data_IF_408548717218
#
_entry.id   IF_408548717218
#
_cell.length_a   1.000
_cell.length_b   1.000
_cell.length_c   1.000
_cell.angle_alpha   90.00
_cell.angle_beta   90.00
_cell.angle_gamma   90.00
#
_symmetry.space_group_name_H-M   'P 1'
#
loop_
_entity.id
_entity.type
_entity.pdbx_description
1 polymer ?
#
# COMPACT_ATOMS: atom_id res chain seq x y z
N UNK A 1 30.43 0.33 -12.55
CA UNK A 1 28.89 0.51 -12.69
C UNK A 1 28.26 -0.37 -11.43
N UNK A 2 28.20 -0.24 -9.91
CA UNK A 2 27.81 -1.13 -9.03
C UNK A 2 26.72 -1.35 -8.71
N UNK A 3 26.59 -2.78 -9.30
CA UNK A 3 25.21 -2.97 -8.80
C UNK A 3 24.08 -2.64 -7.82
N UNK A 4 22.93 -2.03 -8.26
CA UNK A 4 22.14 -1.55 -7.16
C UNK A 4 22.10 -2.56 -5.82
N UNK A 5 22.93 -1.77 -4.77
CA UNK A 5 22.75 -2.80 -3.27
C UNK A 5 21.37 -2.11 -2.47
N UNK A 6 21.15 -2.90 -1.98
CA UNK A 6 19.77 -2.71 -0.60
C UNK A 6 20.62 -1.53 0.44
N UNK A 7 20.08 -0.68 0.58
CA UNK A 7 20.91 0.59 1.48
C UNK A 7 20.95 -0.27 3.03
N UNK A 8 19.72 -1.21 3.44
CA UNK A 8 19.97 -1.92 4.46
C UNK A 8 21.57 -3.17 4.42
N UNK A 9 21.76 -3.77 3.43
CA UNK A 9 23.22 -4.28 3.76
C UNK A 9 24.08 -3.68 3.21
N UNK A 10 24.34 -2.37 3.16
CA UNK A 10 25.53 -1.37 2.87
C UNK A 10 26.02 -0.76 4.11
N UNK A 11 24.49 -0.40 4.68
CA UNK A 11 24.52 0.17 6.02
C UNK A 11 25.07 -0.82 7.39
N UNK A 12 24.52 -1.87 7.19
CA UNK A 12 25.06 -3.03 8.04
C UNK A 12 26.25 -3.47 7.88
N UNK A 13 26.68 -3.64 6.67
CA UNK A 13 28.39 -3.79 6.85
C UNK A 13 29.12 -2.66 7.01
N UNK A 14 28.60 -1.09 6.59
CA UNK A 14 29.63 -0.22 6.81
C UNK A 14 29.27 -0.24 8.66
N UNK A 15 28.47 -0.33 8.78
CA UNK A 15 28.47 -0.47 10.97
C UNK A 15 28.75 -1.22 11.12
N UNK A 16 28.84 -2.16 10.87
CA UNK A 16 29.75 -3.57 11.21
C UNK A 16 31.37 -3.09 11.46
N UNK A 17 32.10 -2.51 10.11
CA UNK A 17 33.18 -2.17 10.41
C UNK A 17 33.34 -0.93 10.80
N UNK A 18 32.28 0.09 11.42
CA UNK A 18 32.82 1.47 12.41
C UNK A 18 32.46 0.99 13.98
N UNK A 19 31.95 -0.42 13.88
CA UNK A 19 31.58 -1.00 15.16
C UNK A 19 32.75 -1.00 15.65
N UNK A 20 33.51 -2.94 15.35
CA UNK A 20 34.88 -2.77 15.71
C UNK A 20 35.68 -2.02 15.80
N UNK A 21 35.99 -1.21 14.50
CA UNK A 21 37.40 -0.20 14.88
C UNK A 21 36.92 1.07 15.90
N UNK A 22 35.53 1.05 16.36
CA UNK A 22 35.06 2.05 17.50
C UNK A 22 35.71 1.50 18.55
N UNK A 23 34.86 0.13 18.80
CA UNK A 23 35.00 -0.66 19.89
C UNK A 23 36.21 -0.88 20.36
N UNK A 24 37.43 -1.14 19.04
CA UNK A 24 38.65 -1.48 19.22
C UNK A 24 39.59 -0.13 19.82
N UNK A 25 39.12 1.50 19.57
CA UNK A 25 39.54 2.38 19.52
C UNK A 25 39.53 3.14 21.04
N UNK A 26 38.12 2.84 21.37
CA UNK A 26 37.88 2.99 22.65
C UNK A 26 38.67 1.94 23.59
N UNK A 27 38.73 1.00 23.55
CA UNK A 27 39.20 -0.45 24.35
C UNK A 27 41.04 0.39 24.78
N UNK A 28 41.42 0.68 23.35
CA UNK A 28 42.63 0.96 23.25
C UNK A 28 43.32 2.36 23.93
N UNK A 29 42.16 3.22 23.39
CA UNK A 29 42.08 4.51 24.62
C UNK A 29 42.07 4.54 26.26
N UNK A 30 41.51 3.09 26.63
CA UNK A 30 40.80 2.83 27.86
C UNK A 30 42.69 2.68 28.49
N UNK A 31 43.35 1.40 28.06
CA UNK A 31 44.16 0.52 28.11
C UNK A 31 45.03 1.32 28.22
N UNK A 32 45.19 2.38 27.36
CA UNK A 32 46.61 3.19 26.79
C UNK A 32 46.59 4.36 28.60
N UNK A 33 45.69 4.70 28.29
CA UNK A 33 45.31 5.73 30.09
C UNK A 33 45.64 5.31 31.30
N UNK A 34 45.72 4.07 31.50
CA UNK A 34 45.57 2.50 32.48
C UNK A 34 46.98 2.73 32.51
N UNK A 35 47.62 2.61 31.16
CA UNK A 35 49.16 2.37 31.02
C UNK A 35 50.52 3.94 31.55
N UNK A 36 49.20 5.18 30.94
CA UNK A 36 49.86 6.20 31.39
C UNK A 36 49.60 6.44 32.63
N UNK A 37 49.30 6.08 33.69
CA UNK A 37 48.85 6.49 34.71
C UNK A 37 49.68 5.59 35.76
N UNK A 38 49.72 4.27 35.75
CA UNK A 38 50.33 3.26 36.52
C UNK A 38 51.31 2.72 36.08
N UNK A 39 52.13 3.13 34.78
CA UNK A 39 53.37 2.28 34.30
C UNK A 39 54.47 3.16 34.11
N UNK A 40 55.27 3.46 35.29
CA UNK A 40 56.50 4.46 35.15
C UNK A 40 57.61 3.61 33.98
N UNK A 41 57.62 2.49 33.64
CA UNK A 41 58.62 1.87 32.64
C UNK A 41 57.88 2.33 31.08
N UNK A 42 56.54 2.22 31.00
CA UNK A 42 56.20 1.76 29.76
C UNK A 42 55.59 3.16 29.16
N UNK A 43 55.57 4.35 29.68
CA UNK A 43 54.96 5.76 29.27
C UNK A 43 54.79 6.01 27.78
N UNK A 44 56.20 5.49 27.21
CA UNK A 44 55.98 5.94 25.61
C UNK A 44 54.98 5.04 24.77
N UNK A 45 55.13 3.71 25.56
CA UNK A 45 53.67 2.46 25.00
C UNK A 45 52.53 3.32 24.91
N UNK A 46 52.22 3.67 26.32
CA UNK A 46 50.63 4.15 26.55
C UNK A 46 50.38 5.28 25.75
N UNK A 47 51.06 6.31 25.76
CA UNK A 47 51.29 7.66 24.84
C UNK A 47 50.97 6.61 23.23
N UNK A 48 51.64 6.01 22.83
CA UNK A 48 51.32 5.68 21.33
C UNK A 48 49.73 4.95 21.28
N UNK A 49 49.73 3.92 22.20
CA UNK A 49 48.20 3.62 22.49
C UNK A 49 47.01 4.57 22.62
N UNK A 50 47.63 5.54 23.12
CA UNK A 50 46.38 6.84 23.27
C UNK A 50 45.86 7.46 22.19
N UNK A 51 47.20 7.80 21.21
CA UNK A 51 47.42 8.14 20.08
C UNK A 51 46.24 7.42 18.97
N UNK A 52 46.98 6.32 19.18
CA UNK A 52 46.26 5.25 18.18
C UNK A 52 44.97 4.85 18.62
N UNK A 53 44.64 4.94 19.49
CA UNK A 53 42.78 4.48 19.74
C UNK A 53 42.17 5.59 19.47
N UNK A 54 42.92 7.09 19.96
CA UNK A 54 42.44 8.71 19.07
C UNK A 54 41.93 8.43 17.83
N UNK A 55 42.93 7.92 16.85
CA UNK A 55 43.08 8.04 15.95
C UNK A 55 42.01 7.15 14.85
N UNK A 56 41.33 6.03 15.69
CA UNK A 56 40.90 4.89 15.61
C UNK A 56 39.13 5.64 15.89
N UNK A 57 39.13 6.20 16.60
CA UNK A 57 37.37 6.53 16.79
C UNK A 57 37.60 7.96 16.23
N UNK A 58 38.40 9.06 15.55
CA UNK A 58 38.53 10.27 15.13
C UNK A 58 37.70 9.67 13.45
N UNK A 59 38.61 8.12 13.13
CA UNK A 59 37.98 7.02 11.50
C UNK A 59 36.46 6.60 12.09
N UNK A 60 36.30 6.67 12.87
CA UNK A 60 34.99 5.57 13.20
C UNK A 60 34.27 6.52 13.06
N UNK A 61 34.09 8.06 13.64
CA UNK A 61 33.10 9.23 13.42
C UNK A 61 32.95 9.59 12.46
N UNK A 62 34.05 9.48 11.90
CA UNK A 62 34.42 10.33 10.02
C UNK A 62 33.44 9.26 9.51
N UNK A 63 33.44 8.12 9.61
CA UNK A 63 32.64 6.86 8.69
C UNK A 63 30.99 6.75 9.05
N UNK A 64 30.86 7.20 10.13
CA UNK A 64 29.78 7.36 10.39
C UNK A 64 28.70 8.33 10.43
N UNK A 65 29.40 9.91 10.18
CA UNK A 65 29.13 10.95 9.13
C UNK A 65 28.79 11.04 7.71
N UNK A 66 29.58 9.78 7.24
CA UNK A 66 29.46 9.17 6.07
C UNK A 66 28.33 8.74 5.78
N UNK A 67 27.82 7.89 6.41
CA UNK A 67 26.64 6.65 6.49
C UNK A 67 25.18 8.05 6.13
N UNK A 68 25.36 8.94 7.00
CA UNK A 68 24.36 9.94 6.62
C UNK A 68 24.12 10.34 5.27
N UNK A 69 25.54 10.61 4.40
CA UNK A 69 24.91 11.00 2.97
C UNK A 69 25.04 10.01 1.88
N UNK A 70 24.26 9.12 2.52
CA UNK A 70 23.69 7.99 1.33
C UNK A 70 22.86 8.35 0.76
N UNK A 71 22.49 8.65 -0.48
CA UNK A 71 20.87 8.96 -0.77
C UNK A 71 19.95 7.63 -1.02
N UNK A 72 19.01 7.88 -0.54
CA UNK A 72 17.61 7.18 -1.02
C UNK A 72 16.67 6.93 -1.22
N UNK A 73 16.63 6.04 -2.63
CA UNK A 73 15.35 5.83 -3.64
C UNK A 73 14.18 5.07 -2.58
N UNK A 74 13.31 5.47 -2.07
CA UNK A 74 12.00 4.74 -1.95
C UNK A 74 11.41 3.61 -2.76
N UNK A 75 11.21 2.78 -3.06
CA UNK A 75 10.33 1.82 -3.68
C UNK A 75 9.66 0.89 -2.91
N UNK A 76 8.14 1.76 -3.72
CA UNK A 76 6.66 0.67 -2.73
C UNK A 76 6.86 -0.82 -3.98
N UNK A 77 6.51 -1.43 -2.64
CA UNK A 77 6.58 -3.08 -2.88
C UNK A 77 4.52 -2.85 -3.45
N UNK A 78 3.76 -3.27 -5.07
CA UNK A 78 3.02 -3.53 -5.34
C UNK A 78 1.83 -4.50 -4.39
N UNK A 79 2.78 -5.77 -4.18
CA UNK A 79 2.12 -6.74 -2.83
C UNK A 79 1.70 -6.21 -2.18
N UNK A 80 2.46 -5.77 -0.68
CA UNK A 80 2.39 -5.59 0.14
C UNK A 80 2.56 -3.89 0.65
N UNK A 81 2.22 -3.35 -0.07
CA UNK A 81 2.62 -1.33 -0.53
C UNK A 81 3.27 -1.06 0.80
N UNK A 82 4.25 -1.80 1.28
CA UNK A 82 5.21 -1.03 2.00
C UNK A 82 6.60 -0.98 1.18
N UNK A 83 7.56 0.49 1.43
CA UNK A 83 8.60 0.09 1.12
C UNK A 83 9.98 0.00 1.27
N UNK A 84 10.64 -0.31 0.12
CA UNK A 84 11.68 -0.73 0.15
C UNK A 84 12.87 -0.05 -0.18
N UNK A 85 13.77 0.84 0.72
CA UNK A 85 15.07 2.12 0.36
C UNK A 85 16.11 0.97 -0.65
N UNK A 86 16.77 1.92 -1.82
CA UNK A 86 17.76 1.71 -2.33
C UNK A 86 18.93 2.78 -2.38
N UNK A 87 19.87 2.18 -2.84
CA UNK A 87 20.99 3.44 -2.94
C UNK A 87 21.31 4.43 -4.33
N UNK A 88 20.67 3.38 -5.20
CA UNK A 88 20.21 4.18 -6.45
C UNK A 88 19.00 3.51 -7.08
N UNK A 89 18.43 3.80 -7.97
CA UNK A 89 17.56 3.22 -9.17
C UNK A 89 17.27 1.76 -9.13
N UNK A 90 16.67 0.64 -8.45
CA UNK A 90 17.18 -0.60 -9.42
C UNK A 90 16.54 -0.69 -10.57
N UNK A 91 17.33 -1.85 -11.26
CA UNK A 91 17.66 -1.63 -12.66
C UNK A 91 17.03 -3.36 -12.74
N UNK A 92 17.23 -3.98 -11.88
CA UNK A 92 16.66 -5.79 -12.05
C UNK A 92 15.67 -5.86 -11.41
N UNK A 93 15.05 -6.94 -11.16
CA UNK A 93 14.09 -7.57 -10.36
C UNK A 93 14.70 -8.00 -8.75
N UNK A 94 13.62 -7.50 -8.08
CA UNK A 94 14.36 -7.43 -6.60
C UNK A 94 13.14 -8.19 -5.81
N UNK A 95 13.55 -9.03 -4.71
CA UNK A 95 12.95 -9.49 -3.64
C UNK A 95 12.38 -8.81 -2.92
N UNK A 96 11.04 -8.16 -1.78
CA UNK A 96 10.47 -7.50 -1.30
C UNK A 96 11.05 -8.34 0.17
N UNK A 97 11.51 -7.75 1.16
CA UNK A 97 11.99 -7.90 2.16
C UNK A 97 10.95 -7.86 3.40
N UNK A 98 9.82 -7.81 3.34
CA UNK A 98 8.54 -7.98 4.02
C UNK A 98 7.72 -8.85 3.42
N UNK A 99 7.60 -9.23 2.04
CA UNK A 99 6.62 -9.87 1.65
C UNK A 99 7.38 -11.10 0.95
N UNK A 100 8.90 -11.07 0.98
CA UNK A 100 9.41 -11.86 -0.12
C UNK A 100 9.12 -12.36 -1.65
N UNK A 101 8.16 -11.51 -1.89
CA UNK A 101 7.82 -11.53 -3.30
C UNK A 101 8.66 -10.67 -3.97
N UNK A 102 8.95 -11.54 -5.31
CA UNK A 102 10.05 -11.16 -6.51
C UNK A 102 9.00 -9.77 -7.45
N UNK A 103 9.46 -8.65 -7.22
CA UNK A 103 8.69 -7.39 -7.48
C UNK A 103 10.03 -7.18 -8.75
N UNK A 104 8.98 -7.06 -10.13
CA UNK A 104 9.54 -6.95 -11.65
C UNK A 104 9.95 -5.43 -12.14
N UNK A 105 10.37 -5.11 -12.55
CA UNK A 105 11.03 -3.63 -12.79
C UNK A 105 11.33 -3.84 -14.29
N UNK A 106 10.66 -2.92 -15.37
CA UNK A 106 10.75 -2.97 -16.58
C UNK A 106 11.04 -1.43 -16.85
N UNK A 107 12.18 -1.10 -17.55
CA UNK A 107 12.69 0.19 -18.41
C UNK A 107 12.82 1.09 -16.77
N UNK A 108 13.32 0.55 -15.82
CA UNK A 108 13.36 1.65 -14.64
C UNK A 108 12.42 1.75 -13.39
N UNK A 109 10.81 1.02 -14.04
CA UNK A 109 9.70 1.08 -13.28
C UNK A 109 9.55 0.08 -12.60
N UNK A 110 8.69 0.26 -11.50
CA UNK A 110 7.99 -0.97 -10.93
C UNK A 110 6.60 -1.47 -11.55
N UNK A 111 6.44 -2.93 -12.12
CA UNK A 111 5.43 -3.31 -12.88
C UNK A 111 4.50 -3.40 -11.88
N UNK A 112 3.13 -2.98 -12.16
CA UNK A 112 1.89 -3.18 -11.30
C UNK A 112 1.52 -4.99 -10.63
N UNK A 113 1.07 -5.27 -9.73
CA UNK A 113 0.93 -6.88 -9.96
C UNK A 113 -0.79 -6.68 -10.06
N UNK A 114 -0.95 -7.69 -11.21
CA UNK A 114 -2.04 -7.82 -11.83
C UNK A 114 -2.72 -8.70 -10.71
N UNK A 115 -4.11 -7.91 -10.48
CA UNK A 115 -5.39 -8.57 -9.85
C UNK A 115 -6.00 -9.32 -10.09
N UNK A 116 -6.50 -10.82 -9.52
CA UNK A 116 -6.90 -11.86 -10.71
C UNK A 116 -7.88 -12.84 -9.86
N UNK A 117 -9.38 -13.24 -10.13
CA UNK A 117 -9.95 -14.00 -9.13
C UNK A 117 -9.77 -15.56 -9.24
N UNK A 118 -9.16 -15.56 -8.75
CA UNK A 118 -8.95 -17.60 -8.25
C UNK A 118 -10.28 -18.53 -8.84
N UNK A 119 -9.74 -19.29 -10.07
CA UNK A 119 -11.38 -19.79 -10.55
C UNK A 119 -11.83 -21.35 -10.11
N UNK A 120 -11.30 -21.62 -8.85
CA UNK A 120 -11.93 -22.74 -8.13
C UNK A 120 -12.33 -21.92 -6.72
N UNK A 121 -11.82 -21.22 -6.30
CA UNK A 121 -12.24 -20.70 -4.60
C UNK A 121 -12.65 -19.03 -4.95
N UNK A 122 -12.13 -18.49 -6.06
CA UNK A 122 -13.45 -16.83 -6.17
C UNK A 122 -12.21 -16.01 -5.11
N UNK A 123 -11.35 -16.46 -4.80
CA UNK A 123 -10.79 -15.32 -3.67
C UNK A 123 -10.02 -14.33 -4.88
N UNK A 124 -8.87 -13.28 -4.34
CA UNK A 124 -8.44 -12.17 -4.98
C UNK A 124 -7.17 -12.39 -5.11
N UNK A 125 -5.95 -12.40 -5.98
CA UNK A 125 -5.21 -13.04 -5.86
C UNK A 125 -4.24 -11.76 -6.63
N UNK A 126 -2.93 -11.31 -5.47
CA UNK A 126 -2.14 -10.55 -6.79
C UNK A 126 -0.76 -11.01 -6.99
N UNK A 127 -0.65 -11.30 -8.75
CA UNK A 127 0.30 -12.01 -9.47
C UNK A 127 0.73 -10.91 -10.04
N UNK A 128 2.20 -11.45 -10.26
CA UNK A 128 3.45 -10.84 -11.04
C UNK A 128 2.31 -10.74 -12.02
N UNK A 129 3.03 -9.43 -13.08
CA UNK A 129 2.13 -9.31 -14.40
C UNK A 129 3.36 -10.12 -15.81
N UNK A 130 4.07 -10.62 -15.72
CA UNK A 130 4.84 -11.98 -16.33
C UNK A 130 4.01 -13.47 -15.86
N UNK A 131 3.82 -13.81 -15.10
CA UNK A 131 3.33 -14.95 -14.69
C UNK A 131 2.72 -15.86 -15.57
N UNK A 132 3.00 -16.99 -16.39
CA UNK A 132 1.72 -17.71 -16.89
C UNK A 132 1.08 -18.49 -16.13
N UNK A 133 1.73 -18.97 -14.88
CA UNK A 133 0.94 -19.66 -14.21
C UNK A 133 0.60 -19.25 -12.09
N UNK A 134 0.26 -19.55 -11.53
CA UNK A 134 0.12 -18.34 -10.19
C UNK A 134 -0.20 -20.04 -9.43
N UNK A 135 -0.04 -20.00 -7.93
CA UNK A 135 -0.84 -20.77 -7.27
C UNK A 135 -1.58 -20.10 -5.86
N UNK A 136 -3.09 -19.65 -5.81
CA UNK A 136 -3.85 -19.83 -4.88
C UNK A 136 -3.49 -19.73 -3.82
N UNK A 137 -3.40 -19.14 -3.15
CA UNK A 137 -2.89 -18.81 -1.29
C UNK A 137 -3.81 -19.44 -0.42
N UNK A 138 -5.17 -19.02 -0.83
CA UNK A 138 -6.25 -19.79 0.41
C UNK A 138 -6.20 -21.19 -0.17
N UNK A 139 -6.47 -21.88 -1.26
CA UNK A 139 -7.15 -23.26 -2.09
C UNK A 139 -5.88 -23.68 -2.52
N UNK A 140 -4.49 -23.46 -2.13
CA UNK A 140 -3.77 -24.04 -2.60
C UNK A 140 -3.24 -24.62 -4.70
N UNK A 141 -4.48 -24.44 -5.45
CA UNK A 141 -4.26 -24.86 -6.08
C UNK A 141 -3.65 -24.25 -7.29
N UNK A 142 -2.88 -24.61 -8.39
CA UNK A 142 -2.67 -23.87 -9.42
C UNK A 142 -3.71 -23.56 -10.39
N UNK A 143 -3.31 -22.29 -10.99
CA UNK A 143 -4.26 -21.08 -11.89
C UNK A 143 -3.49 -20.96 -12.91
N UNK A 144 -4.18 -21.17 -14.03
CA UNK A 144 -3.63 -20.39 -15.23
C UNK A 144 -3.84 -18.77 -15.46
N UNK A 145 -3.03 -17.46 -15.43
CA UNK A 145 -2.81 -16.34 -15.25
C UNK A 145 -3.52 -15.74 -16.89
N UNK A 146 -3.27 -16.70 -17.59
CA UNK A 146 -3.99 -16.36 -19.06
C UNK A 146 -5.11 -16.87 -19.14
N UNK A 147 -5.73 -17.73 -18.16
CA UNK A 147 -7.35 -17.63 -18.62
C UNK A 147 -8.11 -17.83 -17.31
N UNK A 148 -7.84 -17.08 -16.53
CA UNK A 148 -7.90 -15.98 -15.01
C UNK A 148 -8.79 -14.64 -15.37
N UNK A 149 -9.94 -14.67 -14.77
CA UNK A 149 -10.64 -13.52 -15.45
C UNK A 149 -9.85 -12.15 -14.81
N UNK A 150 -8.95 -11.44 -15.25
CA UNK A 150 -8.52 -9.91 -14.79
C UNK A 150 -9.61 -9.59 -14.39
N UNK A 151 -9.68 -8.99 -13.06
CA UNK A 151 -10.38 -7.90 -12.26
C UNK A 151 -9.55 -6.98 -12.29
N UNK A 152 -10.05 -6.14 -13.72
CA UNK A 152 -9.42 -4.60 -13.42
C UNK A 152 -9.98 -3.73 -12.35
N UNK A 153 -9.00 -3.43 -11.41
CA UNK A 153 -9.44 -3.24 -10.24
C UNK A 153 -10.16 -1.58 -10.72
N UNK A 154 -11.56 -2.10 -10.35
CA UNK A 154 -13.18 -1.65 -10.23
C UNK A 154 -13.06 -1.22 -8.94
N UNK A 155 -12.85 0.31 -8.54
CA UNK A 155 -12.24 1.21 -7.29
C UNK A 155 -13.40 0.68 -6.48
N UNK A 156 -13.40 -0.68 -6.00
CA UNK A 156 -14.20 -0.96 -4.66
C UNK A 156 -14.91 0.29 -4.00
N UNK A 157 -14.28 1.53 -3.81
CA UNK A 157 -14.51 2.60 -3.06
C UNK A 157 -14.95 3.61 -3.49
N UNK A 158 -15.06 3.61 -5.22
CA UNK A 158 -16.00 4.09 -6.00
C UNK A 158 -17.03 4.58 -5.68
N UNK A 159 -17.74 5.87 -5.21
CA UNK A 159 -18.82 6.62 -4.64
C UNK A 159 -19.90 6.14 -5.38
N UNK A 160 -21.13 5.74 -5.14
CA UNK A 160 -22.50 5.02 -5.45
C UNK A 160 -23.37 6.15 -4.79
N UNK A 161 -23.96 6.09 -5.92
CA UNK A 161 -25.55 6.49 -5.15
C UNK A 161 -26.60 5.55 -5.48
N UNK A 162 -27.71 5.84 -4.37
CA UNK A 162 -28.62 4.89 -4.67
C UNK A 162 -30.75 5.76 -5.45
N UNK A 163 -30.51 5.54 -6.38
CA UNK A 163 -32.02 6.23 -6.37
C UNK A 163 -33.03 5.21 -6.49
N UNK A 164 -34.34 5.93 -5.88
CA UNK A 164 -35.29 4.52 -6.06
C UNK A 164 -36.08 5.32 -7.74
N UNK A 165 -36.38 4.49 -8.11
CA UNK A 165 -37.41 4.86 -9.58
C UNK A 165 -38.88 4.63 -9.76
N UNK A 166 -38.91 3.62 -8.66
CA UNK A 166 -40.46 3.17 -8.32
C UNK A 166 -40.57 2.10 -7.23
N UNK A 167 -42.28 2.14 -6.97
CA UNK A 167 -42.77 1.49 -5.94
C UNK A 167 -43.43 0.45 -6.10
N UNK A 168 -43.69 -0.83 -6.49
CA UNK A 168 -44.28 -1.91 -6.77
C UNK A 168 -45.45 -1.99 -5.86
N UNK A 169 -46.34 -3.32 -5.39
CA UNK A 169 -47.55 -3.65 -5.14
C UNK A 169 -47.85 -3.06 -3.95
N UNK A 170 -46.81 -3.37 -2.92
CA UNK A 170 -47.46 -2.99 -1.53
C UNK A 170 -46.19 -1.71 -1.50
N UNK A 171 -46.89 -0.59 -1.55
CA UNK A 171 -46.36 1.11 -0.82
C UNK A 171 -45.95 0.88 0.16
N UNK A 172 -46.55 0.43 1.38
CA UNK A 172 -46.60 0.44 3.04
C UNK A 172 -45.38 -0.33 3.57
N UNK A 173 -45.12 -1.56 2.88
CA UNK A 173 -43.75 -1.85 3.41
C UNK A 173 -42.99 -1.08 2.66
N UNK A 174 -42.59 -0.64 2.08
CA UNK A 174 -41.59 0.15 1.39
C UNK A 174 -41.32 1.67 2.41
N UNK A 175 -42.74 2.11 2.64
CA UNK A 175 -42.64 3.21 3.82
C UNK A 175 -42.00 2.94 5.12
N UNK A 176 -42.23 1.86 5.20
CA UNK A 176 -41.50 1.53 6.78
C UNK A 176 -40.66 1.28 6.83
N UNK A 177 -39.79 0.47 5.54
CA UNK A 177 -38.25 0.43 5.59
C UNK A 177 -37.49 2.37 5.75
N UNK A 178 -38.29 2.86 4.51
CA UNK A 178 -37.88 4.09 4.47
C UNK A 178 -37.76 4.95 5.63
N UNK A 179 -38.82 4.70 6.62
CA UNK A 179 -39.29 5.61 7.69
C UNK A 179 -38.07 4.93 8.60
N UNK A 180 -37.81 3.74 8.73
CA UNK A 180 -36.52 3.18 9.70
C UNK A 180 -35.19 3.45 8.90
N UNK A 181 -35.00 3.68 7.81
CA UNK A 181 -33.74 3.95 6.99
C UNK A 181 -33.36 5.39 7.34
N UNK A 182 -34.11 6.55 7.01
CA UNK A 182 -34.39 7.81 6.85
C UNK A 182 -34.34 8.21 8.39
N UNK A 183 -34.67 7.83 8.77
CA UNK A 183 -35.56 8.64 10.34
C UNK A 183 -36.33 9.97 9.91
N UNK A 184 -37.52 9.79 8.94
CA UNK A 184 -38.54 10.39 8.50
C UNK A 184 -40.16 9.91 9.09
N UNK A 185 -40.59 11.10 9.17
CA UNK A 185 -42.22 10.72 9.21
C UNK A 185 -42.84 10.05 8.16
N UNK A 186 -43.92 9.26 8.41
CA UNK A 186 -44.61 8.19 7.47
C UNK A 186 -45.10 9.54 6.54
N UNK A 187 -45.61 10.46 6.65
CA UNK A 187 -46.55 11.28 6.03
C UNK A 187 -45.01 12.31 4.94
N UNK A 188 -43.67 11.94 5.69
CA UNK A 188 -42.66 13.28 4.46
C UNK A 188 -42.77 11.98 3.47
N UNK A 189 -42.47 10.41 4.34
CA UNK A 189 -42.05 9.44 3.50
C UNK A 189 -42.91 9.60 2.05
N UNK A 190 -44.04 9.78 2.58
CA UNK A 190 -44.56 9.18 1.28
C UNK A 190 -44.79 10.58 0.25
N UNK A 191 -44.69 11.98 0.73
CA UNK A 191 -44.37 13.04 -0.17
C UNK A 191 -43.03 12.44 -1.33
N UNK A 192 -42.00 11.78 -0.45
CA UNK A 192 -40.84 11.38 -1.37
C UNK A 192 -41.19 10.52 -2.31
N UNK A 193 -42.22 9.78 -1.94
CA UNK A 193 -42.41 8.34 -3.13
C UNK A 193 -43.24 9.34 -4.35
N UNK A 194 -43.91 10.16 -3.72
CA UNK A 194 -44.61 11.25 -4.90
C UNK A 194 -43.80 11.87 -6.14
N UNK A 195 -42.72 11.79 -5.87
CA UNK A 195 -41.62 12.27 -6.32
C UNK A 195 -40.54 11.66 -7.16
N UNK A 196 -40.75 10.09 -7.32
CA UNK A 196 -40.37 9.45 -8.17
C UNK A 196 -39.51 9.71 -9.09
N UNK A 197 -38.39 9.85 -10.29
CA UNK A 197 -37.45 9.24 -9.11
C UNK A 197 -36.82 9.96 -8.38
N UNK A 198 -36.05 9.58 -6.98
CA UNK A 198 -35.40 10.42 -6.03
C UNK A 198 -34.31 9.31 -5.61
N UNK A 199 -33.14 10.46 -5.55
CA UNK A 199 -31.56 9.74 -4.72
C UNK A 199 -31.90 9.57 -3.33
N UNK A 200 -31.78 8.85 -3.48
CA UNK A 200 -31.94 8.14 -1.48
C UNK A 200 -30.39 8.67 -0.54
N UNK A 201 -29.63 8.03 -1.75
CA UNK A 201 -28.14 8.12 -0.70
C UNK A 201 -27.01 8.77 -1.61
N UNK A 202 -26.52 9.31 -1.29
CA UNK A 202 -25.32 9.96 -2.32
C UNK A 202 -24.22 9.25 -1.33
N UNK A 203 -22.95 8.90 -2.26
CA UNK A 203 -21.39 8.50 -1.48
C UNK A 203 -21.53 7.45 -0.74
N UNK A 204 -22.08 6.78 -1.65
CA UNK A 204 -21.97 5.39 -0.21
C UNK A 204 -21.13 4.14 -0.98
N UNK A 205 -20.28 3.62 -0.42
CA UNK A 205 -19.82 1.83 -0.74
C UNK A 205 -20.74 0.94 -1.65
N UNK A 206 -20.24 0.76 -2.52
CA UNK A 206 -20.66 -0.53 -3.09
C UNK A 206 -21.84 -1.52 -1.93
N UNK A 207 -21.15 -1.79 -1.29
CA UNK A 207 -21.80 -3.08 -0.65
C UNK A 207 -22.61 -2.26 0.21
N UNK A 208 -22.67 -1.02 0.80
CA UNK A 208 -23.80 -0.68 1.44
C UNK A 208 -24.86 -0.26 0.67
N UNK A 209 -24.65 0.25 -0.65
CA UNK A 209 -25.88 0.43 -1.77
C UNK A 209 -26.52 -0.95 -1.93
N UNK A 210 -25.78 -2.06 -2.10
CA UNK A 210 -26.00 -3.47 -2.34
C UNK A 210 -27.20 -4.13 -1.72
N UNK A 211 -26.49 -4.01 -0.19
CA UNK A 211 -27.59 -4.62 1.35
C UNK A 211 -28.71 -3.30 1.27
N UNK A 212 -28.48 -2.33 0.96
CA UNK A 212 -30.25 -1.51 0.87
C UNK A 212 -30.85 -1.52 -0.27
N UNK A 213 -30.62 -1.81 -1.20
CA UNK A 213 -31.30 -2.28 -2.64
C UNK A 213 -32.10 -3.38 -2.17
N UNK A 214 -31.27 -4.67 -1.41
CA UNK A 214 -31.48 -6.06 -1.45
C UNK A 214 -33.29 -5.81 -0.44
N UNK A 215 -33.21 -4.96 0.17
CA UNK A 215 -33.88 -4.40 1.76
C UNK A 215 -35.08 -4.05 1.39
N UNK A 216 -34.77 -2.88 -0.03
CA UNK A 216 -35.69 -2.34 -0.29
C UNK A 216 -36.69 -2.64 -1.71
N UNK A 217 -35.78 -4.06 -2.41
CA UNK A 217 -36.35 -4.90 -3.26
C UNK A 217 -37.64 -5.81 -2.55
N UNK A 218 -37.23 -6.17 -1.73
CA UNK A 218 -37.36 -7.39 -0.75
C UNK A 218 -38.92 -6.49 0.04
N UNK A 219 -38.86 -5.82 -0.02
CA UNK A 219 -40.21 -4.99 0.49
C UNK A 219 -40.80 -4.29 -0.89
N UNK A 220 -40.17 -4.71 -2.29
CA UNK A 220 -40.99 -4.08 -3.13
C UNK A 220 -40.91 -3.50 -3.48
N UNK A 221 -39.89 -2.61 -3.84
CA UNK A 221 -39.56 -1.40 -4.40
C UNK A 221 -38.57 -1.44 -5.63
N UNK A 222 -38.56 -0.65 -6.54
CA UNK A 222 -37.68 -0.64 -7.96
C UNK A 222 -36.36 0.71 -7.41
N UNK A 223 -35.12 -0.17 -7.11
CA UNK A 223 -33.94 0.68 -6.86
C UNK A 223 -32.92 0.56 -8.14
N UNK A 224 -32.29 1.33 -8.40
CA UNK A 224 -31.34 1.51 -9.34
C UNK A 224 -29.95 1.90 -8.70
N UNK A 225 -28.87 1.77 -8.99
CA UNK A 225 -27.29 1.67 -8.42
C UNK A 225 -26.52 2.53 -9.45
N UNK A 226 -26.53 3.54 -9.32
CA UNK A 226 -25.37 4.08 -10.56
C UNK A 226 -24.64 4.69 -9.59
N UNK A 227 -23.02 4.79 -10.69
CA UNK A 227 -21.95 5.19 -10.00
C UNK A 227 -21.49 6.68 -10.10
N UNK A 228 -21.43 7.54 -9.21
CA UNK A 228 -21.36 9.14 -9.02
C UNK A 228 -20.73 9.75 -10.37
N UNK A 229 -19.85 9.34 -11.09
CA UNK A 229 -19.23 9.44 -12.20
C UNK A 229 -20.45 9.56 -13.40
N UNK A 230 -21.04 9.22 -13.35
CA UNK A 230 -22.58 9.44 -14.30
C UNK A 230 -23.14 10.16 -13.96
N UNK A 231 -23.75 10.06 -12.53
CA UNK A 231 -24.72 10.97 -11.98
C UNK A 231 -23.92 12.19 -12.48
N UNK A 232 -22.87 12.90 -12.46
CA UNK A 232 -22.17 14.44 -12.15
C UNK A 232 -21.97 14.47 -14.07
N UNK A 233 -22.43 13.64 -14.79
CA UNK A 233 -22.05 13.60 -16.02
C UNK A 233 -23.65 13.54 -16.48
N UNK A 234 -24.66 13.56 -16.08
CA UNK A 234 -25.79 13.60 -16.50
C UNK A 234 -26.53 15.01 -15.91
N UNK A 235 -26.27 15.32 -15.17
CA UNK A 235 -26.27 16.56 -14.72
C UNK A 235 -25.72 18.14 -15.07
N UNK A 236 -24.74 17.57 -15.94
CA UNK A 236 -23.75 18.88 -17.37
C UNK A 236 -24.74 19.13 -18.17
N UNK A 237 -24.82 20.42 -18.19
CA UNK A 237 -25.89 21.12 -19.11
C UNK A 237 -25.43 20.57 -19.96
N UNK A 238 -26.49 20.89 -21.11
CA UNK A 238 -26.62 19.98 -22.47
C UNK A 238 -25.54 20.72 -23.99
N UNK A 239 -24.66 22.01 -23.51
CA UNK A 239 -23.81 22.44 -23.99
C UNK A 239 -22.65 22.10 -23.89
N UNK A 240 -22.50 21.26 -23.05
CA UNK A 240 -20.88 20.36 -22.10
C UNK A 240 -21.19 18.59 -22.79
N UNK A 241 -22.15 18.42 -23.70
CA UNK A 241 -22.35 16.76 -23.71
C UNK A 241 -21.60 16.98 -24.88
N UNK A 242 -20.06 16.18 -25.36
CA UNK A 242 -19.58 16.09 -26.82
C UNK A 242 -20.17 14.99 -27.23
N UNK A 243 -20.33 15.06 -28.66
CA UNK A 243 -21.07 14.26 -29.69
C UNK A 243 -20.20 12.86 -29.70
N UNK A 244 -20.87 11.39 -29.50
CA UNK A 244 -20.24 10.11 -29.52
C UNK A 244 -19.42 10.56 -30.91
N UNK A 245 -18.09 10.11 -30.52
CA UNK A 245 -17.58 9.76 -31.40
C UNK A 245 -17.60 8.39 -32.12
#
# INVERSE_FOLDING_TARGET
MDEPTKRSNELEQAMSKILVVGGGGVLGLFLGWLVVKYGDWFQHIGWLLVIGGGAALLYAIYGYLQTRSIPSFPVTCPYCNQDTEFTAPPVRDFACDHCMKLVQIENGKVVDAKQIKCPNCGSMQRISARATTGICEECNREMNVSKAQRVVAVDENAPHELVLTGVGRHPDRVIMILESMLSLNRLDVKKLLETLPIVLFTNITKRKAEMTRFELVEAGAITEIRPLAQAQAEEAPDWLKLPPT
#
